data_IF_742859386375
#
_entry.id   IF_742859386375
#
_cell.length_a   1.000
_cell.length_b   1.000
_cell.length_c   1.000
_cell.angle_alpha   90.00
_cell.angle_beta   90.00
_cell.angle_gamma   90.00
#
_symmetry.space_group_name_H-M   'P 1'
#
loop_
_entity.id
_entity.type
_entity.pdbx_description
1 polymer ?
#
# COMPACT_ATOMS: atom_id res chain seq x y z
N UNK A 1 13.73 7.51 8.28
CA UNK A 1 12.54 6.33 8.94
C UNK A 1 11.45 6.43 7.90
N UNK A 2 10.98 5.33 7.44
CA UNK A 2 9.55 5.28 7.29
C UNK A 2 8.80 5.10 8.24
N UNK A 3 7.77 6.47 7.65
CA UNK A 3 6.51 6.52 8.23
C UNK A 3 5.26 5.37 8.13
N UNK A 4 4.86 5.09 9.03
CA UNK A 4 3.70 4.29 9.13
C UNK A 4 2.40 4.61 9.37
N UNK A 5 1.70 5.84 9.50
CA UNK A 5 0.89 6.64 10.24
C UNK A 5 -0.27 6.00 10.76
N UNK A 6 -0.82 5.68 9.33
CA UNK A 6 -2.47 5.01 9.93
C UNK A 6 -2.24 3.91 9.43
N UNK A 7 -1.57 2.79 8.76
CA UNK A 7 -1.69 1.58 8.56
C UNK A 7 -1.55 0.77 9.73
N UNK A 8 -0.74 0.93 10.83
CA UNK A 8 -0.18 0.12 12.08
C UNK A 8 -1.73 0.22 12.70
N UNK A 9 -1.58 1.57 13.09
CA UNK A 9 -3.23 2.05 14.06
C UNK A 9 -4.65 1.35 13.66
N UNK A 10 -4.49 1.35 12.41
CA UNK A 10 -5.81 0.40 11.50
C UNK A 10 -5.70 -0.93 12.23
N UNK A 11 -4.56 -1.43 11.63
CA UNK A 11 -4.49 -2.91 12.06
C UNK A 11 -4.56 -3.33 13.41
N UNK A 12 -3.76 -2.76 14.37
CA UNK A 12 -4.20 -2.58 15.84
C UNK A 12 -5.93 -2.80 16.20
N UNK A 13 -6.86 -2.09 15.38
CA UNK A 13 -8.35 -1.53 15.92
C UNK A 13 -8.89 -2.85 15.33
N UNK A 14 -7.96 -3.49 14.64
CA UNK A 14 -8.84 -5.10 14.78
C UNK A 14 -8.28 -6.47 15.11
N UNK A 15 -7.49 -5.98 16.01
CA UNK A 15 -6.77 -6.81 16.93
C UNK A 15 -5.24 -7.37 16.73
N UNK A 16 -4.81 -6.85 15.35
CA UNK A 16 -4.08 -7.45 15.21
C UNK A 16 -3.00 -6.35 15.87
N UNK A 17 -1.22 -6.60 16.40
CA UNK A 17 -0.28 -6.06 16.80
C UNK A 17 0.78 -6.25 15.60
N UNK A 18 0.82 -5.45 14.31
CA UNK A 18 1.79 -5.45 13.49
C UNK A 18 3.10 -4.79 14.20
N UNK A 19 4.32 -5.49 13.84
CA UNK A 19 5.71 -5.47 14.30
C UNK A 19 6.26 -4.53 12.75
N UNK A 20 6.80 -3.41 13.02
CA UNK A 20 7.39 -2.93 11.76
C UNK A 20 8.97 -3.60 11.40
N UNK A 21 8.95 -3.93 10.20
CA UNK A 21 10.26 -4.43 9.47
C UNK A 21 10.70 -4.13 8.33
N UNK A 22 11.68 -2.86 8.86
CA UNK A 22 12.46 -2.12 8.12
C UNK A 22 13.16 -2.73 6.75
N UNK A 23 13.00 -2.25 5.71
CA UNK A 23 12.61 -0.59 5.54
C UNK A 23 11.54 -0.11 5.20
N UNK A 24 10.00 -1.01 4.77
CA UNK A 24 9.36 -0.74 4.53
C UNK A 24 7.87 -1.42 4.84
N UNK A 25 8.15 -2.26 5.35
CA UNK A 25 7.43 -3.89 5.85
C UNK A 25 6.53 -3.87 7.03
N UNK A 26 4.71 -3.98 7.59
CA UNK A 26 4.46 -4.59 8.41
C UNK A 26 4.55 -5.90 8.50
N UNK A 27 4.94 -6.60 9.63
CA UNK A 27 4.28 -7.80 10.18
C UNK A 27 3.82 -8.33 11.36
N UNK A 28 2.78 -9.66 10.93
CA UNK A 28 2.07 -10.18 11.81
C UNK A 28 3.02 -11.72 12.08
N UNK A 29 3.17 -12.14 13.07
CA UNK A 29 4.14 -13.61 13.34
C UNK A 29 4.61 -13.75 12.15
N UNK A 30 5.63 -12.77 11.97
CA UNK A 30 6.52 -13.10 11.11
C UNK A 30 6.16 -13.34 9.38
N UNK A 31 5.08 -12.71 9.09
CA UNK A 31 4.21 -12.90 7.94
C UNK A 31 4.13 -11.15 7.65
N UNK A 32 4.11 -10.56 6.35
CA UNK A 32 3.91 -9.56 5.94
C UNK A 32 2.54 -9.15 5.13
N UNK A 33 2.31 -8.23 6.09
CA UNK A 33 0.54 -8.17 6.36
C UNK A 33 0.93 -6.85 5.09
N UNK A 34 1.64 -5.83 5.31
CA UNK A 34 1.74 -4.27 4.53
C UNK A 34 3.17 -4.15 4.14
N UNK A 35 3.32 -3.99 2.71
CA UNK A 35 4.77 -2.97 1.81
C UNK A 35 4.14 -1.71 2.02
N UNK A 36 4.84 -0.46 2.14
CA UNK A 36 5.47 0.76 1.92
C UNK A 36 6.44 1.28 0.68
N UNK A 37 6.42 2.29 0.16
CA UNK A 37 6.91 2.59 -0.32
C UNK A 37 6.65 4.43 -0.30
N UNK A 38 8.43 5.34 0.06
CA UNK A 38 7.76 6.56 0.38
C UNK A 38 8.79 7.24 -0.95
N UNK A 39 8.78 8.49 -1.08
CA UNK A 39 9.47 9.54 -1.87
C UNK A 39 9.23 10.85 -1.19
N UNK A 40 10.10 11.21 -1.05
CA UNK A 40 10.69 12.57 -0.46
C UNK A 40 10.69 13.77 -1.34
N UNK A 41 10.02 14.76 -1.94
CA UNK A 41 10.35 15.82 -3.16
C UNK A 41 10.61 17.14 -2.22
N UNK A 42 10.93 18.55 -2.56
CA UNK A 42 11.04 19.78 -1.74
C UNK A 42 9.76 20.39 -1.32
N UNK A 43 8.86 19.69 -2.24
CA UNK A 43 7.64 20.26 -2.43
C UNK A 43 6.79 18.97 -1.05
N UNK A 44 6.93 18.23 -0.75
CA UNK A 44 6.04 17.74 -0.38
C UNK A 44 6.81 16.08 -0.39
N UNK A 45 5.66 14.86 0.28
CA UNK A 45 6.18 13.16 0.70
C UNK A 45 4.96 12.35 0.43
N UNK A 46 4.78 11.92 -0.89
CA UNK A 46 4.51 10.90 -1.48
C UNK A 46 4.38 9.68 -0.89
N UNK A 47 3.66 9.12 -0.09
CA UNK A 47 3.81 7.68 1.01
C UNK A 47 2.67 6.62 0.31
N UNK A 48 2.68 5.68 0.12
CA UNK A 48 1.74 4.86 -0.48
C UNK A 48 2.06 3.44 0.02
N UNK A 49 1.16 2.47 0.20
CA UNK A 49 1.07 1.03 1.05
C UNK A 49 -0.05 0.32 0.46
N UNK A 50 0.26 -0.63 0.95
CA UNK A 50 -0.84 -1.85 1.08
C UNK A 50 -1.40 -2.55 2.52
N UNK A 51 -2.45 -2.72 2.21
CA UNK A 51 -3.10 -3.84 3.67
C UNK A 51 -3.49 -4.78 2.64
N UNK A 52 -3.07 -6.65 3.10
CA UNK A 52 -3.45 -7.17 2.80
C UNK A 52 -4.75 -7.85 3.35
N UNK A 53 -5.77 -7.85 2.84
CA UNK A 53 -7.18 -8.14 3.56
C UNK A 53 -7.48 -9.75 3.42
N UNK A 54 -8.10 -9.80 2.06
CA UNK A 54 -8.55 -11.10 2.01
C UNK A 54 -8.19 -11.80 0.83
N UNK A 55 -6.66 -11.38 0.16
CA UNK A 55 -6.54 -11.36 -0.96
C UNK A 55 -6.51 -13.36 -1.16
N UNK A 56 -6.51 -13.44 -2.84
CA UNK A 56 -5.96 -15.22 -2.63
C UNK A 56 -4.01 -14.84 -3.06
N UNK A 57 -3.81 -15.62 -1.43
CA UNK A 57 -2.10 -15.44 -1.51
C UNK A 57 -1.62 -16.90 -1.96
N UNK A 58 -2.37 -17.75 -2.65
CA UNK A 58 -1.80 -18.47 -3.71
C UNK A 58 -1.88 -18.17 -4.96
N UNK A 59 -2.43 -17.55 -5.65
CA UNK A 59 -2.15 -17.03 -6.51
C UNK A 59 -1.54 -15.57 -6.80
N UNK A 60 -1.01 -15.07 -5.83
CA UNK A 60 -0.55 -13.95 -5.40
C UNK A 60 1.32 -14.37 -5.68
N UNK A 61 1.27 -15.31 -5.13
CA UNK A 61 2.63 -15.95 -5.05
C UNK A 61 3.01 -16.43 -6.12
N UNK A 62 1.88 -17.09 -6.98
CA UNK A 62 2.38 -17.37 -8.55
C UNK A 62 2.23 -16.45 -9.43
N UNK A 63 1.59 -15.28 -9.49
CA UNK A 63 2.38 -14.07 -10.47
C UNK A 63 3.07 -13.63 -9.79
N UNK A 64 3.41 -13.13 -8.80
CA UNK A 64 4.85 -12.13 -8.24
C UNK A 64 6.16 -13.12 -8.70
N UNK A 65 6.55 -13.11 -9.85
CA UNK A 65 8.00 -13.56 -9.92
C UNK A 65 8.96 -12.94 -8.82
N UNK A 66 9.71 -12.98 -8.39
CA UNK A 66 11.24 -12.45 -7.36
C UNK A 66 11.96 -11.81 -8.63
N UNK A 67 11.84 -10.21 -8.16
CA UNK A 67 12.65 -9.35 -9.27
C UNK A 67 14.01 -10.08 -9.35
N UNK A 68 14.92 -10.23 -10.32
CA UNK A 68 15.95 -10.45 -10.73
C UNK A 68 16.69 -9.03 -10.34
N UNK A 69 17.77 -9.45 -9.48
CA UNK A 69 18.87 -8.11 -8.86
C UNK A 69 19.42 -7.46 -9.75
N UNK A 70 18.50 -6.81 -10.46
CA UNK A 70 19.18 -5.40 -11.52
C UNK A 70 20.12 -4.65 -10.83
N UNK A 71 21.17 -4.56 -11.77
CA UNK A 71 22.00 -3.89 -10.97
C UNK A 71 21.89 -1.86 -11.33
N UNK A 72 20.83 -1.89 -11.95
CA UNK A 72 20.35 -0.54 -11.42
C UNK A 72 19.08 -0.38 -10.46
N UNK A 73 19.09 -0.65 -9.32
CA UNK A 73 17.79 -0.94 -8.84
C UNK A 73 17.74 0.71 -7.42
N UNK A 74 17.30 1.18 -8.03
CA UNK A 74 16.61 2.25 -7.81
C UNK A 74 15.83 2.62 -6.08
N UNK A 75 16.40 2.73 -5.38
CA UNK A 75 15.13 2.94 -4.40
C UNK A 75 15.63 1.71 -3.21
N UNK A 76 15.04 1.67 -1.84
CA UNK A 76 14.84 0.58 -1.16
C UNK A 76 14.81 -1.01 -0.90
N UNK A 77 15.70 -2.07 -1.09
CA UNK A 77 14.98 -3.13 -1.78
C UNK A 77 13.94 -3.69 -0.31
N UNK A 78 12.83 -4.25 -1.08
CA UNK A 78 11.99 -5.15 -0.66
C UNK A 78 11.96 -6.57 0.09
N UNK A 79 12.33 -6.58 1.22
CA UNK A 79 12.82 -8.31 1.45
C UNK A 79 11.73 -8.72 1.29
N UNK A 80 11.81 -10.28 1.13
CA UNK A 80 11.09 -11.41 0.85
C UNK A 80 11.06 -11.68 1.79
N UNK A 81 8.66 -11.67 2.39
CA UNK A 81 8.58 -12.44 3.62
C UNK A 81 7.38 -13.22 2.79
N UNK A 82 7.12 -14.71 3.63
CA UNK A 82 5.77 -15.07 3.94
C UNK A 82 4.82 -13.77 3.89
N UNK A 83 3.61 -13.50 3.44
CA UNK A 83 2.42 -13.14 3.41
C UNK A 83 1.19 -13.66 4.32
N UNK A 84 0.69 -12.62 4.69
CA UNK A 84 -0.76 -13.20 5.50
C UNK A 84 -1.95 -12.07 5.25
N UNK A 85 -3.03 -12.42 5.04
CA UNK A 85 -4.67 -11.49 5.10
C UNK A 85 -4.70 -11.05 6.42
N UNK A 86 -5.16 -9.60 6.45
CA UNK A 86 -5.82 -9.44 7.75
C UNK A 86 -7.25 -10.57 8.62
N UNK A 87 -8.34 -11.35 7.51
CA UNK A 87 -8.77 -11.85 7.51
C UNK A 87 -8.38 -13.25 8.63
N UNK A 88 -6.99 -13.62 7.83
CA UNK A 88 -6.32 -15.10 8.12
C UNK A 88 -5.53 -14.79 9.70
N UNK A 89 -5.65 -13.26 10.23
CA UNK A 89 -5.05 -13.65 11.75
C UNK A 89 -6.10 -12.91 12.34
N UNK A 90 -7.48 -12.73 11.93
CA UNK A 90 -8.35 -11.75 12.86
C UNK A 90 -9.06 -13.45 12.76
N UNK A 91 -8.97 -14.67 12.13
CA UNK A 91 -9.79 -15.64 12.00
C UNK A 91 -11.22 -15.54 11.43
N UNK A 92 -11.46 -14.10 10.88
CA UNK A 92 -13.28 -13.57 10.58
C UNK A 92 -13.01 -12.94 9.27
N UNK A 93 -13.98 -13.23 8.69
CA UNK A 93 -13.97 -12.46 7.44
C UNK A 93 -14.36 -10.90 7.57
N UNK A 94 -13.44 -9.72 6.70
CA UNK A 94 -13.68 -8.60 7.15
C UNK A 94 -13.81 -8.07 5.63
N UNK A 95 -14.64 -7.01 5.89
CA UNK A 95 -15.18 -6.30 4.91
C UNK A 95 -13.98 -5.41 3.91
N UNK A 96 -14.49 -4.54 3.35
CA UNK A 96 -12.97 -3.84 2.61
C UNK A 96 -13.72 -2.27 3.24
N UNK A 97 -14.77 -2.33 3.23
CA UNK A 97 -14.96 -0.99 3.82
C UNK A 97 -14.99 -0.84 5.15
N UNK A 98 -14.74 -2.06 6.08
CA UNK A 98 -14.69 -1.68 7.54
C UNK A 98 -13.34 -1.48 7.33
N UNK A 99 -12.15 -1.77 6.53
CA UNK A 99 -11.17 -1.35 6.84
C UNK A 99 -10.80 -0.14 6.58
N UNK A 100 -11.23 0.30 5.20
CA UNK A 100 -10.93 1.63 4.51
C UNK A 100 -12.05 2.87 5.45
N UNK A 101 -12.61 2.45 6.53
CA UNK A 101 -13.33 3.33 7.69
C UNK A 101 -12.53 3.41 8.72
N UNK A 102 -11.60 2.19 8.98
CA UNK A 102 -10.99 2.37 9.98
C UNK A 102 -9.99 2.89 9.63
N UNK A 103 -9.49 2.48 8.54
CA UNK A 103 -8.02 3.72 7.77
C UNK A 103 -8.10 4.78 7.94
N UNK A 104 -9.47 5.17 7.14
CA UNK A 104 -9.68 6.88 7.11
C UNK A 104 -9.42 7.37 8.63
N UNK A 105 -10.05 6.88 9.96
CA UNK A 105 -10.25 7.48 11.28
C UNK A 105 -8.82 7.44 11.98
N UNK A 106 -8.34 6.05 11.88
CA UNK A 106 -6.71 6.51 11.78
C UNK A 106 -5.74 7.82 10.90
N UNK A 107 -6.00 7.51 9.84
CA UNK A 107 -5.18 8.73 9.09
C UNK A 107 -6.07 10.23 10.16
N UNK A 108 -6.77 10.36 10.47
CA UNK A 108 -7.32 11.34 11.11
C UNK A 108 -7.16 11.51 12.44
N UNK A 109 -7.21 10.80 13.25
CA UNK A 109 -6.59 10.46 14.59
C UNK A 109 -4.83 10.87 14.46
N UNK A 110 -4.26 10.08 13.87
CA UNK A 110 -2.63 10.35 13.92
C UNK A 110 -2.15 11.79 13.83
N UNK A 111 -2.66 12.14 12.19
CA UNK A 111 -2.69 13.69 11.64
C UNK A 111 -3.46 15.07 12.53
N UNK A 112 -4.41 14.66 13.47
CA UNK A 112 -5.34 15.29 13.58
C UNK A 112 -6.00 16.56 12.68
N UNK A 113 -6.64 15.62 11.87
CA UNK A 113 -7.46 16.38 10.60
C UNK A 113 -8.36 15.80 10.85
N UNK A 114 -9.57 16.52 10.18
CA UNK A 114 -10.77 15.43 9.39
C UNK A 114 -10.87 15.51 7.89
N UNK A 115 -11.04 14.38 7.54
CA UNK A 115 -11.15 14.27 6.00
C UNK A 115 -12.14 14.28 5.47
N UNK A 116 -12.48 15.20 4.21
CA UNK A 116 -13.46 15.20 3.76
C UNK A 116 -13.47 14.43 2.41
N UNK A 117 -14.82 13.98 1.80
CA UNK A 117 -15.40 13.42 0.80
C UNK A 117 -15.10 14.10 -0.27
N UNK A 118 -14.46 14.10 -1.78
CA UNK A 118 -14.63 15.01 -2.44
C UNK A 118 -14.32 13.94 -3.59
N UNK A 119 -14.37 14.91 -5.08
CA UNK A 119 -14.27 14.28 -6.39
C UNK A 119 -13.28 14.83 -7.32
N UNK A 120 -12.63 14.21 -8.13
CA UNK A 120 -11.73 14.95 -8.44
C UNK A 120 -12.01 16.69 -9.52
N UNK A 121 -11.35 17.29 -9.10
CA UNK A 121 -11.58 18.32 -10.33
C UNK A 121 -11.54 18.22 -11.80
N UNK A 122 -12.23 19.59 -12.56
CA UNK A 122 -11.89 19.50 -14.12
C UNK A 122 -10.43 19.14 -14.40
N UNK A 123 -9.57 20.17 -13.41
CA UNK A 123 -8.32 19.93 -13.96
C UNK A 123 -7.31 18.51 -13.95
N UNK A 124 -8.27 18.10 -12.58
CA UNK A 124 -7.22 16.86 -12.31
C UNK A 124 -7.48 15.55 -13.43
N UNK A 125 -9.14 15.82 -13.36
CA UNK A 125 -9.73 14.62 -14.73
C UNK A 125 -8.73 14.79 -16.52
N UNK A 126 -8.84 16.28 -16.42
CA UNK A 126 -8.55 16.39 -17.75
C UNK A 126 -6.74 15.73 -17.92
N UNK A 127 -6.25 16.33 -16.78
CA UNK A 127 -4.40 15.74 -16.59
C UNK A 127 -4.49 13.92 -16.49
N UNK A 128 -5.74 13.59 -16.00
CA UNK A 128 -5.93 12.32 -16.12
C UNK A 128 -5.97 11.41 -17.57
N UNK A 129 -6.74 12.28 -18.04
CA UNK A 129 -6.68 11.54 -19.76
C UNK A 129 -5.95 11.87 -20.47
N UNK A 130 -5.37 13.16 -20.42
CA UNK A 130 -3.87 13.14 -21.17
C UNK A 130 -2.71 11.94 -20.74
N UNK A 131 -2.88 11.51 -19.01
CA UNK A 131 -1.77 10.89 -18.98
C UNK A 131 -2.50 9.47 -19.21
N UNK A 132 -3.92 9.14 -19.67
CA UNK A 132 -4.11 7.70 -20.15
C UNK A 132 -3.91 8.20 -21.40
N UNK A 133 -4.50 9.06 -22.42
CA UNK A 133 -3.96 8.49 -24.08
C UNK A 133 -2.36 8.70 -24.17
N UNK A 134 -1.62 9.34 -23.81
CA UNK A 134 -0.34 9.96 -24.24
C UNK A 134 0.77 8.74 -23.36
N UNK A 135 0.65 8.27 -22.20
CA UNK A 135 1.56 7.18 -21.89
C UNK A 135 0.74 5.83 -21.23
N UNK A 136 -0.39 5.69 -20.47
CA UNK A 136 -0.61 4.58 -20.22
C UNK A 136 -1.83 3.64 -20.95
N UNK A 137 -2.14 3.90 -21.88
CA UNK A 137 -2.89 3.55 -22.99
C UNK A 137 -1.79 2.79 -23.60
N UNK A 138 -0.90 3.25 -23.92
CA UNK A 138 0.36 2.92 -25.10
C UNK A 138 1.05 1.62 -24.86
N UNK A 139 1.15 0.81 -25.69
CA UNK A 139 1.63 -0.49 -25.67
C UNK A 139 3.48 -1.01 -25.18
N UNK A 140 4.53 0.50 -25.10
CA UNK A 140 5.27 0.83 -25.16
C UNK A 140 5.72 0.67 -23.13
N UNK A 141 4.78 1.66 -22.93
CA UNK A 141 4.81 1.57 -21.91
C UNK A 141 4.90 0.32 -21.18
N UNK A 142 3.37 -0.51 -21.09
CA UNK A 142 2.78 -1.23 -20.97
C UNK A 142 3.97 -2.81 -20.73
N UNK A 143 4.39 -2.75 -21.91
CA UNK A 143 5.26 -3.91 -21.95
C UNK A 143 6.72 -3.11 -21.98
N UNK A 144 7.16 -2.67 -21.80
CA UNK A 144 8.42 -2.12 -21.56
C UNK A 144 9.51 -2.75 -20.54
N UNK A 145 10.05 -3.76 -20.82
CA UNK A 145 10.67 -5.22 -20.29
C UNK A 145 12.06 -5.58 -21.65
#
# INVERSE_FOLDING_TARGET
MFFYPASRPCLKKFGVNPKIDPPNSLLVQDRKISGNAQVRKKWGILHHGTILVNSDLNTLSKVLKPSRKSKRQRGVPSKRRPVTNLSDEIAQEVSMYAVKETLRRSFEEVFSIKLADSTLTSKEKEAAWVLYNEKYLRREWNFWR
#
